data_IF_931448251978
#
_entry.id   IF_931448251978
#
_cell.length_a   1.000
_cell.length_b   1.000
_cell.length_c   1.000
_cell.angle_alpha   90.00
_cell.angle_beta   90.00
_cell.angle_gamma   90.00
#
_symmetry.space_group_name_H-M   'P 1'
#
loop_
_entity.id
_entity.type
_entity.pdbx_description
1 polymer ?
#
# COMPACT_ATOMS: atom_id res chain seq x y z
N UNK A 1 -10.18 19.92 5.48
CA UNK A 1 -11.26 19.43 4.46
C UNK A 1 -10.86 18.22 4.15
N UNK A 2 -10.99 16.93 4.35
CA UNK A 2 -10.72 15.43 4.04
C UNK A 2 -11.31 15.00 2.60
N UNK A 3 -10.16 15.13 1.76
CA UNK A 3 -10.37 14.29 -0.14
C UNK A 3 -9.54 13.72 -0.63
N UNK A 4 -10.19 12.86 -1.42
CA UNK A 4 -9.73 11.80 -2.47
C UNK A 4 -9.09 13.21 -3.78
N UNK A 5 -7.90 12.66 -4.16
CA UNK A 5 -7.54 13.56 -4.98
C UNK A 5 -7.09 12.24 -6.18
N UNK A 6 -7.76 12.87 -7.32
CA UNK A 6 -8.11 11.88 -8.71
C UNK A 6 -6.58 12.26 -9.99
N UNK A 7 -7.37 14.01 -10.09
CA UNK A 7 -6.26 14.64 -11.04
C UNK A 7 -5.03 14.74 -10.95
N UNK A 8 -4.25 14.12 -12.08
CA UNK A 8 -3.14 13.92 -11.66
C UNK A 8 -2.27 15.34 -11.43
N UNK A 9 -2.42 16.70 -11.91
CA UNK A 9 -1.89 18.07 -11.80
C UNK A 9 -2.30 17.84 -10.19
N UNK A 10 -3.53 18.05 -9.65
CA UNK A 10 -3.55 18.10 -8.32
C UNK A 10 -2.95 17.32 -7.46
N UNK A 11 -2.15 16.33 -7.94
CA UNK A 11 -1.44 15.07 -6.79
C UNK A 11 0.02 15.61 -6.41
N UNK A 12 0.76 16.54 -7.31
CA UNK A 12 1.68 17.04 -7.54
C UNK A 12 1.61 18.09 -6.42
N UNK A 13 0.52 18.28 -5.56
CA UNK A 13 0.64 19.39 -4.66
C UNK A 13 1.03 18.43 -3.23
N UNK A 14 0.90 17.26 -3.43
CA UNK A 14 1.61 16.28 -2.26
C UNK A 14 3.16 16.10 -2.30
N UNK A 15 3.67 16.87 -3.51
CA UNK A 15 4.89 16.34 -3.31
C UNK A 15 5.76 16.98 -2.34
N UNK A 16 5.47 17.98 -1.56
CA UNK A 16 6.16 18.73 -0.91
C UNK A 16 6.33 18.02 0.84
N UNK A 17 4.59 17.65 1.19
CA UNK A 17 4.70 16.93 2.60
C UNK A 17 5.18 15.94 2.10
N UNK A 18 5.41 14.78 1.20
CA UNK A 18 6.03 13.62 0.27
C UNK A 18 7.76 13.92 0.70
N UNK A 19 8.61 15.15 0.34
CA UNK A 19 9.78 15.39 0.61
C UNK A 19 10.25 15.97 1.63
N UNK A 20 9.18 16.70 2.49
CA UNK A 20 9.58 16.74 4.36
C UNK A 20 9.34 15.56 5.10
N UNK A 21 8.50 14.51 4.28
CA UNK A 21 8.55 13.41 5.40
C UNK A 21 9.37 12.02 4.93
N UNK A 22 9.73 12.13 4.14
CA UNK A 22 10.67 10.65 3.10
C UNK A 22 11.71 11.57 2.81
N UNK A 23 12.86 10.80 2.95
CA UNK A 23 14.51 10.90 2.91
C UNK A 23 14.99 10.33 0.80
N UNK A 24 13.76 10.33 0.47
CA UNK A 24 13.83 9.66 -0.81
C UNK A 24 14.70 10.58 -2.06
N UNK A 25 15.98 10.09 -2.19
CA UNK A 25 16.66 10.80 -3.92
C UNK A 25 15.39 11.69 -4.51
N UNK A 26 16.12 12.67 -5.17
CA UNK A 26 14.79 13.55 -6.29
C UNK A 26 14.65 12.64 -7.42
N UNK A 27 15.78 12.30 -7.56
CA UNK A 27 15.13 11.22 -9.42
C UNK A 27 14.24 10.39 -8.75
N UNK A 28 14.32 9.88 -7.49
CA UNK A 28 13.05 8.68 -7.03
C UNK A 28 12.40 9.21 -7.06
N UNK A 29 11.97 10.12 -6.72
CA UNK A 29 10.73 11.09 -5.89
C UNK A 29 10.48 11.88 -7.08
N UNK A 30 11.17 11.87 -8.57
CA UNK A 30 10.77 12.38 -10.25
C UNK A 30 9.50 11.22 -10.74
N UNK A 31 10.48 10.09 -10.27
CA UNK A 31 9.74 8.79 -10.99
C UNK A 31 8.76 8.44 -10.23
N UNK A 32 8.52 8.84 -9.24
CA UNK A 32 7.53 8.60 -8.30
C UNK A 32 6.13 9.70 -8.48
N UNK A 33 6.55 10.46 -8.67
CA UNK A 33 5.23 11.60 -8.89
C UNK A 33 4.83 11.49 -10.64
N UNK A 34 6.32 10.77 -11.59
CA UNK A 34 5.66 11.05 -12.87
C UNK A 34 4.88 9.39 -13.68
N UNK A 35 5.54 8.69 -12.55
CA UNK A 35 5.00 7.04 -13.27
C UNK A 35 3.85 6.69 -12.38
N UNK A 36 4.33 6.21 -10.96
CA UNK A 36 3.45 5.76 -9.97
C UNK A 36 2.37 7.10 -9.33
N UNK A 37 2.22 8.09 -9.59
CA UNK A 37 1.04 8.89 -8.86
C UNK A 37 0.20 8.96 -10.36
N UNK A 38 0.25 8.52 -11.20
CA UNK A 38 -0.28 8.36 -12.69
C UNK A 38 -1.58 7.87 -12.21
N UNK A 39 -1.83 6.49 -11.65
CA UNK A 39 -3.05 5.54 -11.29
C UNK A 39 -3.45 5.36 -10.29
N UNK A 40 -2.50 6.14 -9.24
CA UNK A 40 -2.64 5.93 -8.11
C UNK A 40 -4.02 6.58 -7.19
N UNK A 41 -4.57 6.15 -6.28
CA UNK A 41 -5.53 7.08 -5.36
C UNK A 41 -4.45 7.80 -4.16
N UNK A 42 -4.65 9.59 -3.77
CA UNK A 42 -4.48 10.18 -3.03
C UNK A 42 -5.48 10.47 -2.21
N UNK A 43 -5.96 10.40 -1.42
CA UNK A 43 -6.11 10.86 0.13
C UNK A 43 -5.80 11.53 0.91
N UNK A 44 -5.90 13.08 1.12
CA UNK A 44 -5.75 14.16 1.78
C UNK A 44 -6.29 15.04 2.71
N UNK A 45 -6.19 15.31 3.71
CA UNK A 45 -6.48 16.60 4.98
C UNK A 45 -5.75 17.99 4.28
N UNK A 46 -6.67 18.61 4.30
CA UNK A 46 -6.23 20.11 3.49
C UNK A 46 -7.03 21.30 4.45
N UNK A 47 -5.90 21.95 4.80
CA UNK A 47 -6.48 23.24 5.54
C UNK A 47 -6.14 24.88 4.77
N UNK A 48 -6.59 25.52 4.88
CA UNK A 48 -6.32 26.95 3.69
C UNK A 48 -5.50 26.29 2.54
N UNK A 49 -6.12 25.38 2.30
CA UNK A 49 -5.51 25.22 0.76
C UNK A 49 -4.35 24.62 0.62
N UNK A 50 -3.19 24.27 1.94
CA UNK A 50 -2.45 23.20 1.93
C UNK A 50 -2.74 21.55 2.46
N UNK A 51 -2.06 20.95 1.89
CA UNK A 51 -2.53 19.66 2.45
C UNK A 51 -1.33 19.52 3.34
N UNK A 52 -1.98 19.08 4.69
CA UNK A 52 -1.18 18.67 5.48
C UNK A 52 -1.10 17.15 6.32
N UNK A 53 -1.89 16.60 5.57
CA UNK A 53 -1.94 15.03 5.62
C UNK A 53 -2.27 14.63 4.35
N UNK A 54 -1.60 13.02 4.29
CA UNK A 54 -1.65 12.57 2.89
C UNK A 54 -1.48 11.08 3.38
N UNK A 55 -1.96 10.33 2.42
CA UNK A 55 -2.23 8.41 1.99
C UNK A 55 -2.43 8.22 0.73
N UNK A 56 -1.15 7.57 0.28
CA UNK A 56 -1.41 6.88 -1.53
C UNK A 56 -2.11 5.41 -1.25
N UNK A 57 -2.42 5.59 -1.94
CA UNK A 57 -3.20 3.96 -2.59
C UNK A 57 -2.45 3.55 -3.78
N UNK A 58 -1.21 3.28 -4.06
CA UNK A 58 -0.62 2.27 -4.86
C UNK A 58 -1.51 1.43 -5.68
N UNK A 59 -2.09 1.07 -6.79
CA UNK A 59 -2.31 0.05 -7.17
C UNK A 59 -1.84 -1.39 -7.33
N UNK A 60 -2.22 -2.66 -7.40
CA UNK A 60 -2.07 -4.25 -7.59
C UNK A 60 -3.01 -4.46 -8.05
N UNK A 61 -2.67 -5.35 -8.96
CA UNK A 61 -3.36 -6.87 -8.98
C UNK A 61 -2.76 -8.23 -8.52
N UNK A 62 -3.28 -8.67 -7.12
CA UNK A 62 -3.21 -9.86 -6.52
C UNK A 62 -3.93 -11.08 -6.44
N UNK A 63 -2.88 -11.89 -6.89
CA UNK A 63 -3.46 -13.53 -6.87
C UNK A 63 -3.76 -13.13 -5.38
N UNK A 64 -5.38 -13.80 -5.21
CA UNK A 64 -5.62 -14.42 -4.00
C UNK A 64 -6.22 -15.67 -3.89
N UNK A 65 -5.62 -16.54 -3.72
CA UNK A 65 -5.92 -18.00 -3.78
C UNK A 65 -6.44 -18.37 -5.22
N UNK A 66 -6.04 -18.38 -6.68
CA UNK A 66 -6.47 -18.33 -7.52
C UNK A 66 -7.44 -17.27 -8.13
N UNK A 67 -7.68 -16.33 -7.31
CA UNK A 67 -8.57 -15.51 -8.13
C UNK A 67 -7.53 -14.04 -7.91
N UNK A 68 -7.72 -13.47 -9.28
CA UNK A 68 -6.88 -12.49 -9.93
C UNK A 68 -7.88 -10.68 -9.14
N UNK A 69 -7.56 -10.16 -8.32
CA UNK A 69 -8.20 -9.16 -7.35
C UNK A 69 -7.45 -7.76 -7.44
N UNK A 70 -8.38 -6.88 -7.38
CA UNK A 70 -7.56 -5.50 -7.33
C UNK A 70 -7.30 -5.47 -5.55
N UNK A 71 -5.99 -4.96 -5.44
CA UNK A 71 -5.56 -4.23 -4.01
C UNK A 71 -4.88 -3.73 -4.20
N UNK A 72 -4.86 -2.51 -2.77
CA UNK A 72 -3.92 -1.31 -3.03
C UNK A 72 -2.60 -1.41 -2.14
N UNK A 73 -1.47 -1.48 -1.99
CA UNK A 73 -0.56 -0.85 -1.31
C UNK A 73 -0.23 0.27 -0.79
N UNK A 74 -0.52 0.25 0.72
CA UNK A 74 -0.78 1.75 1.35
C UNK A 74 0.62 2.22 1.80
N UNK A 75 1.30 3.37 0.92
CA UNK A 75 2.21 4.06 1.46
C UNK A 75 2.16 5.21 1.69
N UNK A 76 3.40 6.42 1.36
CA UNK A 76 3.49 7.98 1.58
C UNK A 76 2.36 8.53 2.65
N UNK A 77 2.41 7.71 3.97
CA UNK A 77 1.12 8.15 5.16
C UNK A 77 1.96 9.25 6.11
N UNK A 78 1.83 10.34 5.70
CA UNK A 78 2.66 11.18 6.30
C UNK A 78 1.51 13.16 6.71
N UNK A 79 2.05 13.23 8.11
CA UNK A 79 1.38 14.40 8.38
C UNK A 79 2.60 15.61 8.66
N UNK A 80 1.95 16.77 7.98
CA UNK A 80 3.03 17.70 9.03
C UNK A 80 3.12 17.73 10.07
N UNK A 81 4.70 17.94 10.44
CA UNK A 81 4.81 17.98 11.61
C UNK A 81 4.00 18.89 13.61
N UNK A 82 3.77 20.16 12.83
CA UNK A 82 2.84 21.10 13.64
C UNK A 82 1.32 20.61 13.79
N UNK A 83 0.81 19.35 12.81
CA UNK A 83 -0.70 19.07 13.14
C UNK A 83 -0.56 17.59 13.27
N UNK A 84 0.85 16.44 13.57
CA UNK A 84 0.63 15.91 14.01
C UNK A 84 -0.32 15.31 15.85
N UNK A 85 -0.74 14.15 15.64
CA UNK A 85 -1.51 13.95 17.20
C UNK A 85 -2.87 14.06 16.74
N UNK A 86 -3.24 14.97 15.90
CA UNK A 86 -4.66 16.25 15.62
C UNK A 86 -5.72 15.00 15.19
N UNK A 87 -5.29 13.49 14.75
CA UNK A 87 -6.00 12.82 14.68
C UNK A 87 -6.62 12.81 12.64
N UNK A 88 -4.98 13.59 11.91
CA UNK A 88 -5.61 13.63 10.61
C UNK A 88 -5.74 12.32 10.22
N UNK A 89 -4.16 11.80 10.50
CA UNK A 89 -4.21 9.98 10.25
C UNK A 89 -5.93 9.60 9.88
N UNK A 90 -6.25 9.25 11.03
CA UNK A 90 -7.64 8.37 11.63
C UNK A 90 -8.38 8.96 10.24
N UNK A 91 -8.36 9.96 10.12
CA UNK A 91 -9.57 10.50 9.01
C UNK A 91 -9.57 10.37 7.64
N UNK A 92 -7.84 10.39 7.43
CA UNK A 92 -7.92 10.13 5.90
C UNK A 92 -7.76 8.64 5.14
N UNK A 93 -7.51 7.60 6.77
CA UNK A 93 -8.01 6.14 6.44
C UNK A 93 -9.15 5.87 6.46
N UNK A 94 -9.85 6.26 7.64
CA UNK A 94 -11.50 6.29 7.70
C UNK A 94 -12.05 6.39 5.94
N UNK A 95 -11.18 7.83 5.02
CA UNK A 95 -12.04 8.35 3.80
C UNK A 95 -11.35 7.07 3.27
N UNK A 96 -10.34 6.95 3.37
CA UNK A 96 -10.26 5.63 2.32
C UNK A 96 -10.57 4.32 2.58
N UNK A 97 -10.78 3.78 3.85
CA UNK A 97 -11.69 2.53 3.54
C UNK A 97 -13.25 2.75 3.20
N UNK A 98 -13.67 4.01 3.38
CA UNK A 98 -15.21 4.17 2.77
C UNK A 98 -14.77 4.15 1.42
N UNK A 99 -14.03 4.21 0.61
CA UNK A 99 -13.82 4.46 -1.22
C UNK A 99 -13.56 3.02 -1.33
N UNK A 100 -12.62 2.46 -0.53
CA UNK A 100 -11.91 1.26 -1.18
C UNK A 100 -13.29 0.36 -0.95
N UNK A 101 -14.10 0.48 0.27
CA UNK A 101 -15.63 -0.81 0.45
C UNK A 101 -16.41 -0.71 -0.82
N UNK A 102 -16.43 0.75 -1.21
CA UNK A 102 -17.47 1.17 -2.60
C UNK A 102 -17.12 0.40 -3.66
N UNK A 103 -15.98 0.82 -4.00
CA UNK A 103 -14.69 -0.21 -5.18
C UNK A 103 -14.75 -2.12 -4.84
N UNK A 104 -15.83 -2.11 -4.10
CA UNK A 104 -15.47 -3.80 -3.48
C UNK A 104 -13.59 -4.17 -3.44
N UNK A 105 -13.07 -3.26 -2.71
CA UNK A 105 -11.78 -3.62 -2.70
C UNK A 105 -11.47 -4.87 -1.89
N UNK A 106 -11.51 -6.36 -1.86
CA UNK A 106 -11.17 -6.99 -0.46
C UNK A 106 -10.41 -6.67 0.64
N UNK A 107 -9.24 -6.34 -0.28
CA UNK A 107 -7.92 -5.79 0.94
C UNK A 107 -7.01 -5.21 0.84
N UNK A 108 -6.16 -4.16 1.61
CA UNK A 108 -5.02 -3.32 1.15
C UNK A 108 -4.22 -4.22 2.37
N UNK A 109 -2.47 -3.40 1.71
CA UNK A 109 -1.39 -4.31 2.41
C UNK A 109 -0.59 -3.27 2.79
N UNK A 110 0.43 -2.97 3.62
CA UNK A 110 1.95 -2.19 3.63
C UNK A 110 2.95 -2.35 4.17
N UNK A 111 4.29 -2.28 4.30
CA UNK A 111 4.94 -2.49 4.71
C UNK A 111 5.01 -1.44 6.05
N UNK A 112 4.93 -1.80 7.02
CA UNK A 112 5.01 -0.16 8.46
C UNK A 112 6.35 -0.11 8.90
N UNK A 113 6.53 0.79 9.04
CA UNK A 113 7.97 1.71 9.56
C UNK A 113 7.74 1.30 11.35
N UNK A 114 6.33 1.04 11.64
CA UNK A 114 6.22 0.07 12.90
C UNK A 114 4.30 -0.26 13.05
N UNK A 115 4.51 -1.46 13.49
CA UNK A 115 3.17 -2.15 13.69
C UNK A 115 2.08 -1.60 14.28
N UNK A 116 2.24 -0.58 15.38
CA UNK A 116 1.83 -0.07 16.31
C UNK A 116 0.90 0.71 15.79
N UNK A 117 1.56 1.67 14.88
CA UNK A 117 0.79 2.75 14.09
C UNK A 117 -0.22 2.25 13.42
N UNK A 118 -0.53 1.20 12.71
CA UNK A 118 -1.62 1.15 12.12
C UNK A 118 -2.65 -0.46 13.01
N UNK A 119 -1.55 -1.33 13.94
CA UNK A 119 -2.79 -2.26 14.45
C UNK A 119 -3.78 -2.05 14.65
N UNK A 120 -4.22 -0.48 15.49
CA UNK A 120 -5.42 -0.13 16.31
C UNK A 120 -6.68 0.35 14.74
N UNK A 121 -5.83 0.50 13.72
CA UNK A 121 -6.80 0.75 12.55
C UNK A 121 -7.47 -0.68 12.02
N UNK A 122 -7.13 -2.17 12.95
CA UNK A 122 -7.53 -2.97 12.05
C UNK A 122 -6.30 -3.83 11.00
N UNK A 123 -4.99 -3.41 10.60
CA UNK A 123 -3.93 -4.03 10.42
C UNK A 123 -3.48 -5.31 11.30
N UNK A 124 -2.88 -6.45 10.30
CA UNK A 124 -2.21 -7.00 11.17
C UNK A 124 -1.44 -7.90 10.36
N UNK A 125 -0.58 -8.67 10.61
CA UNK A 125 0.61 -9.30 10.12
C UNK A 125 -0.13 -10.01 9.17
N UNK A 126 0.26 -10.78 8.15
CA UNK A 126 0.47 -11.55 7.46
C UNK A 126 1.51 -12.14 7.02
N UNK A 127 2.67 -11.64 6.73
CA UNK A 127 3.71 -12.63 6.30
C UNK A 127 5.16 -11.70 6.65
N UNK A 128 6.31 -12.52 7.07
CA UNK A 128 7.18 -11.76 6.73
C UNK A 128 7.84 -10.44 5.24
N UNK A 129 8.46 -9.23 5.53
CA UNK A 129 8.58 -9.01 4.11
C UNK A 129 10.02 -9.75 3.45
N UNK A 130 10.04 -10.30 2.22
CA UNK A 130 11.01 -10.53 1.60
C UNK A 130 12.05 -9.83 0.84
N UNK A 131 13.09 -9.63 1.92
CA UNK A 131 14.05 -7.88 0.17
C UNK A 131 14.76 -8.92 -0.43
N UNK A 132 14.67 -10.73 -0.65
CA UNK A 132 15.53 -11.08 -1.69
C UNK A 132 14.19 -11.73 -2.68
N UNK A 133 14.29 -10.72 -3.89
CA UNK A 133 13.34 -11.01 -4.54
C UNK A 133 13.39 -12.57 -5.67
N UNK A 134 12.79 -13.26 -5.62
CA UNK A 134 12.57 -14.25 -6.69
C UNK A 134 11.87 -13.88 -7.52
N UNK A 135 13.35 -14.22 -8.77
CA UNK A 135 13.49 -13.40 -10.12
C UNK A 135 12.37 -14.35 -10.96
N UNK A 136 12.22 -15.77 -10.63
CA UNK A 136 11.59 -16.79 -11.21
C UNK A 136 10.17 -16.56 -10.89
N UNK A 137 9.50 -16.19 -11.70
CA UNK A 137 7.66 -15.43 -11.31
C UNK A 137 7.23 -17.04 -11.73
N UNK A 138 7.67 -18.13 -12.71
CA UNK A 138 6.42 -18.96 -12.36
C UNK A 138 6.90 -20.25 -11.22
N UNK A 139 8.11 -19.90 -10.72
CA UNK A 139 8.11 -20.52 -9.62
C UNK A 139 7.39 -19.84 -7.92
N UNK A 140 7.28 -18.31 -8.27
CA UNK A 140 6.24 -17.84 -7.26
C UNK A 140 4.59 -18.91 -7.49
N UNK A 141 4.20 -18.11 -8.84
CA UNK A 141 2.75 -19.53 -8.75
C UNK A 141 2.97 -20.99 -8.61
N UNK A 142 3.87 -21.30 -8.38
CA UNK A 142 3.50 -22.64 -8.01
C UNK A 142 3.82 -22.80 -6.43
N UNK A 143 4.22 -21.79 -5.96
CA UNK A 143 4.83 -22.08 -4.57
C UNK A 143 3.81 -21.22 -3.58
N UNK A 144 3.28 -20.03 -4.45
CA UNK A 144 2.52 -19.00 -3.44
C UNK A 144 1.20 -19.25 -3.55
N UNK A 145 0.33 -19.19 -2.56
CA UNK A 145 -1.34 -18.89 -2.48
C UNK A 145 -1.25 -17.56 -2.97
N UNK A 146 -0.92 -16.60 -2.78
CA UNK A 146 -1.24 -15.04 -2.27
C UNK A 146 0.20 -14.41 -3.03
N UNK A 147 -0.01 -13.53 -3.89
CA UNK A 147 1.14 -12.51 -4.37
C UNK A 147 0.80 -11.71 -5.62
N UNK A 148 1.73 -10.44 -5.95
CA UNK A 148 1.70 -9.83 -6.68
C UNK A 148 1.84 -10.34 -7.93
N UNK A 149 0.33 -9.72 -9.26
CA UNK A 149 0.51 -10.26 -10.46
C UNK A 149 1.74 -9.52 -11.22
N UNK A 150 2.53 -10.07 -11.77
CA UNK A 150 3.57 -9.33 -12.52
C UNK A 150 2.95 -9.38 -13.82
N UNK A 151 2.44 -8.38 -13.95
CA UNK A 151 1.84 -7.84 -15.63
C UNK A 151 3.17 -6.79 -16.29
N UNK A 152 2.86 -6.06 -17.45
CA UNK A 152 4.04 -5.42 -18.52
C UNK A 152 4.01 -4.09 -17.30
N UNK A 153 3.49 -3.35 -17.09
CA UNK A 153 3.60 -2.12 -15.76
C UNK A 153 3.95 -2.42 -14.79
N UNK A 154 3.94 -3.54 -14.12
CA UNK A 154 4.65 -3.90 -12.65
C UNK A 154 6.28 -4.40 -13.21
N UNK A 155 6.38 -4.91 -14.24
CA UNK A 155 8.08 -5.49 -14.65
C UNK A 155 8.54 -3.89 -14.86
N UNK A 156 7.89 -3.34 -15.57
CA UNK A 156 8.63 -1.74 -15.87
C UNK A 156 9.20 -1.10 -14.59
N UNK A 157 8.06 -0.85 -13.65
CA UNK A 157 8.18 -0.12 -12.83
C UNK A 157 9.39 -0.87 -11.42
N UNK A 158 8.99 -2.39 -11.53
CA UNK A 158 9.96 -2.88 -10.52
C UNK A 158 11.70 -2.24 -11.13
N UNK A 159 11.65 -3.18 -12.18
CA UNK A 159 12.90 -2.96 -13.17
C UNK A 159 13.59 -1.57 -12.65
N UNK A 160 12.59 -0.13 -12.57
CA UNK A 160 13.00 1.61 -12.71
C UNK A 160 13.18 1.43 -11.29
N UNK A 161 12.58 0.53 -10.14
CA UNK A 161 12.68 0.81 -8.75
C UNK A 161 13.90 -0.04 -8.05
N UNK A 162 14.17 -0.75 -8.90
CA UNK A 162 15.56 -2.36 -8.53
C UNK A 162 16.64 -0.92 -9.08
N UNK A 163 16.45 -0.17 -10.58
CA UNK A 163 17.66 0.73 -10.76
C UNK A 163 18.28 1.92 -9.81
N UNK A 164 17.25 2.71 -9.20
CA UNK A 164 16.81 3.98 -8.23
C UNK A 164 17.31 2.91 -6.56
N UNK A 165 16.85 2.06 -6.22
CA UNK A 165 17.83 1.31 -4.87
C UNK A 165 19.13 0.80 -5.09
N UNK A 166 19.19 0.70 -6.50
CA UNK A 166 21.03 0.35 -7.18
C UNK A 166 22.11 1.28 -6.73
N UNK A 167 21.66 2.68 -7.03
CA UNK A 167 21.67 4.15 -6.60
C UNK A 167 21.93 4.31 -5.32
N UNK A 168 21.16 3.88 -4.32
CA UNK A 168 20.69 4.48 -2.95
C UNK A 168 21.67 3.64 -1.99
N UNK A 169 22.54 4.21 -1.12
CA UNK A 169 23.28 3.49 -0.23
C UNK A 169 22.50 2.92 0.78
N UNK A 170 21.20 2.53 0.37
CA UNK A 170 20.50 1.19 1.32
C UNK A 170 19.53 1.87 2.43
N UNK A 171 18.11 2.02 1.63
CA UNK A 171 17.14 1.73 2.77
C UNK A 171 17.39 1.34 3.92
N UNK A 172 16.88 2.13 5.50
CA UNK A 172 17.17 1.26 6.72
C UNK A 172 15.60 0.49 6.65
N UNK A 173 15.38 -0.50 5.84
CA UNK A 173 14.30 -1.31 6.93
C UNK A 173 14.11 -1.24 8.00
N UNK A 174 13.21 -1.57 9.08
CA UNK A 174 12.77 -1.96 10.02
C UNK A 174 13.34 -3.07 9.97
N UNK A 175 13.83 -3.05 11.92
CA UNK A 175 14.22 -4.70 12.07
C UNK A 175 13.17 -5.84 12.36
N UNK A 176 13.46 -6.99 11.37
CA UNK A 176 12.52 -7.75 11.28
C UNK A 176 11.26 -6.95 9.99
N UNK A 177 11.74 -6.45 9.32
CA UNK A 177 10.28 -5.99 8.38
C UNK A 177 9.11 -7.02 7.63
N UNK A 178 7.82 -6.51 8.13
CA UNK A 178 6.29 -7.29 7.79
C UNK A 178 5.72 -6.47 7.33
N UNK A 179 4.75 -7.95 6.26
CA UNK A 179 3.35 -7.02 5.26
C UNK A 179 2.65 -6.65 6.72
N UNK A 180 1.80 -5.87 6.64
CA UNK A 180 0.52 -6.27 7.25
C UNK A 180 -0.69 -5.51 6.27
N UNK A 181 -1.85 -6.44 6.50
CA UNK A 181 -3.04 -6.33 5.63
C UNK A 181 -3.94 -6.08 6.62
N UNK A 182 -5.35 -5.38 5.92
CA UNK A 182 -6.46 -4.97 6.46
C UNK A 182 -7.71 -5.60 5.22
N UNK A 183 -8.55 -5.97 5.56
CA UNK A 183 -9.63 -6.48 4.94
C UNK A 183 -10.59 -5.53 4.95
N UNK A 184 -10.89 -4.79 3.53
CA UNK A 184 -11.43 -3.73 3.19
C UNK A 184 -13.19 -3.46 3.01
N UNK A 185 -13.32 -4.91 2.51
CA UNK A 185 -14.78 -5.54 1.93
C UNK A 185 -14.89 -7.14 2.37
N UNK A 186 -15.69 -6.71 3.63
CA UNK A 186 -15.44 -9.15 3.82
C UNK A 186 -16.51 -9.24 2.42
N UNK A 187 -17.12 -8.92 2.16
CA UNK A 187 -17.87 -9.66 0.56
C UNK A 187 -17.63 -9.86 -0.16
N UNK A 188 -16.56 -8.89 -0.76
CA UNK A 188 -15.75 -8.69 -1.82
C UNK A 188 -14.63 -10.03 -1.57
N UNK A 189 -14.06 -10.11 -0.66
CA UNK A 189 -13.24 -10.68 0.27
C UNK A 189 -13.69 -12.25 0.20
N UNK A 190 -14.80 -12.44 0.25
CA UNK A 190 -15.43 -13.55 0.45
C UNK A 190 -15.72 -14.32 -0.40
N UNK A 191 -15.94 -13.32 -1.39
CA UNK A 191 -16.61 -13.40 -3.10
C UNK A 191 -15.19 -14.09 -3.67
N UNK A 192 -13.80 -13.58 -3.61
CA UNK A 192 -12.89 -13.95 -3.96
C UNK A 192 -12.62 -14.97 -3.89
N UNK A 193 -12.32 -15.94 -2.56
CA UNK A 193 -11.84 -16.55 -1.91
C UNK A 193 -13.06 -17.88 -2.19
N UNK A 194 -13.86 -17.84 -2.23
CA UNK A 194 -15.13 -18.62 -2.32
C UNK A 194 -15.23 -19.23 -1.01
N UNK A 195 -15.01 -18.36 0.42
CA UNK A 195 -15.22 -18.24 1.90
C UNK A 195 -16.46 -17.73 2.11
N UNK A 196 -16.86 -18.08 3.39
CA UNK A 196 -17.93 -17.42 3.99
C UNK A 196 -17.17 -16.96 5.91
N UNK A 197 -16.78 -16.04 5.91
CA UNK A 197 -16.21 -15.16 7.00
C UNK A 197 -17.58 -14.32 7.49
N UNK A 198 -17.40 -14.63 8.82
CA UNK A 198 -18.52 -13.81 9.35
C UNK A 198 -18.01 -12.02 9.92
N UNK A 199 -16.48 -12.45 10.27
CA UNK A 199 -16.14 -10.60 10.66
C UNK A 199 -14.42 -10.67 9.77
N UNK A 200 -14.04 -9.66 9.84
CA UNK A 200 -12.31 -8.88 9.30
C UNK A 200 -11.37 -10.03 9.99
N UNK A 201 -11.68 -9.94 11.23
CA UNK A 201 -10.64 -11.30 11.59
C UNK A 201 -10.76 -12.31 11.08
N UNK A 202 -11.55 -12.85 11.47
CA UNK A 202 -12.12 -14.47 10.58
C UNK A 202 -10.98 -14.69 9.43
N UNK A 203 -11.35 -13.69 8.16
CA UNK A 203 -10.60 -13.38 6.99
C UNK A 203 -9.53 -13.27 7.22
N UNK A 204 -8.93 -12.22 8.01
CA UNK A 204 -7.38 -12.14 8.94
C UNK A 204 -6.92 -13.67 8.99
N UNK A 205 -7.36 -14.25 9.73
CA UNK A 205 -6.81 -15.21 10.46
C UNK A 205 -6.77 -16.97 9.74
N UNK A 206 -7.34 -16.37 8.57
CA UNK A 206 -7.45 -17.24 7.74
C UNK A 206 -6.63 -17.03 6.38
N UNK A 207 -6.38 -15.73 5.94
CA UNK A 207 -5.44 -15.30 4.88
C UNK A 207 -3.73 -15.60 5.61
N UNK A 208 -3.31 -15.82 6.80
CA UNK A 208 -2.25 -15.81 7.48
C UNK A 208 -1.82 -17.29 7.37
N UNK A 209 -2.85 -18.38 6.95
CA UNK A 209 -3.03 -19.12 7.14
C UNK A 209 -2.40 -20.16 5.56
N UNK A 210 -2.16 -18.77 4.57
CA UNK A 210 -2.02 -18.67 3.54
C UNK A 210 -0.34 -18.69 3.26
N UNK A 211 0.03 -19.08 1.88
CA UNK A 211 1.37 -19.15 1.62
C UNK A 211 1.85 -17.71 0.74
N UNK A 212 1.95 -16.36 1.54
CA UNK A 212 1.89 -15.36 1.00
C UNK A 212 3.39 -14.98 0.76
N UNK A 213 3.95 -13.87 -0.50
CA UNK A 213 4.96 -13.67 -1.19
C UNK A 213 4.57 -11.95 -1.37
N UNK A 214 5.07 -11.35 -0.59
CA UNK A 214 4.35 -9.62 -0.98
C UNK A 214 6.04 -9.17 -0.81
N UNK A 215 6.66 -8.67 -1.63
CA UNK A 215 8.16 -8.32 -1.88
C UNK A 215 8.32 -6.37 -2.37
N UNK A 216 6.97 -5.84 -2.45
CA UNK A 216 6.29 -4.52 -2.97
C UNK A 216 6.46 -3.83 -1.89
N UNK A 217 7.82 -3.23 -2.20
CA UNK A 217 7.99 -1.72 -1.10
C UNK A 217 7.38 -0.24 -1.64
N UNK A 218 7.18 0.05 -2.81
CA UNK A 218 6.59 1.35 -3.07
C UNK A 218 5.46 1.51 -4.13
#
# INVERSE_FOLDING_TARGET
MIKQITEFEDKQRTRKLYQEAFDDPEIFVDYYYSDKCLDNKMIVSEEDGEVISMLHLNPFCVNLCGTAVKSYYVVAVATTKERRHQGHMSRIFEEAFRILKEEKIPFVFLLPVEESIYSWMGFEKICDFVTDRIPDYEKIKETFDVYCIRDDVYIRRMNKEDYFRSMDNGEVLPNNPVIMAKITDPEAFNAATGQSFSSEKEALSWLKQKKIYICEEV
#
